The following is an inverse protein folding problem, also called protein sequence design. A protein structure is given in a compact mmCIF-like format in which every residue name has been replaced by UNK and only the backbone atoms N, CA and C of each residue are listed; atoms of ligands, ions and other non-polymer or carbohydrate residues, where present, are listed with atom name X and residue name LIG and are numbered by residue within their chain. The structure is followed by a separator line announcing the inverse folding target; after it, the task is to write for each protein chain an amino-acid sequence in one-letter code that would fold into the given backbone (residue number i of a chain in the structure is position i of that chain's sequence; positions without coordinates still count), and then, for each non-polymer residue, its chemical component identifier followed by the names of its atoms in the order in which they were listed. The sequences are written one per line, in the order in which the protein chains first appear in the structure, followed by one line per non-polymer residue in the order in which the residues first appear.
data_IF_852972900836
#
_entry.id   IF_852972900836
#
_cell.length_a   1.000
_cell.length_b   1.000
_cell.length_c   1.000
_cell.angle_alpha   90.00
_cell.angle_beta   90.00
_cell.angle_gamma   90.00
#
_symmetry.space_group_name_H-M   'P 1'
#
loop_
_entity.id
_entity.type
_entity.pdbx_description
1 polymer ?
#
# COMPACT_ATOMS: atom_id res chain seq x y z
N UNK A 1 -15.56 5.75 6.07
CA UNK A 1 -16.75 5.21 6.30
C UNK A 1 -16.20 4.08 7.27
N UNK A 2 -15.83 3.03 7.18
CA UNK A 2 -15.62 2.07 8.11
C UNK A 2 -15.00 2.18 9.39
N UNK A 3 -13.86 3.29 9.18
CA UNK A 3 -13.20 3.74 10.66
C UNK A 3 -14.29 4.99 11.00
N UNK A 4 -15.20 5.63 10.39
CA UNK A 4 -16.05 6.13 11.16
C UNK A 4 -17.21 5.80 11.73
N UNK A 5 -17.78 4.65 10.96
CA UNK A 5 -18.85 3.85 12.11
C UNK A 5 -18.05 2.69 13.35
N UNK A 6 -16.63 2.87 13.28
CA UNK A 6 -16.05 2.08 14.30
C UNK A 6 -15.70 0.44 14.09
N UNK A 7 -15.71 0.30 13.04
CA UNK A 7 -15.93 -1.16 12.96
C UNK A 7 -14.12 -1.45 12.03
N UNK A 8 -13.68 -1.26 13.56
CA UNK A 8 -11.93 -1.35 13.43
C UNK A 8 -11.85 -2.84 12.52
N UNK A 9 -12.57 -4.01 13.08
CA UNK A 9 -12.04 -5.62 12.21
C UNK A 9 -12.36 -5.33 10.97
N UNK A 10 -13.42 -4.54 10.32
CA UNK A 10 -13.64 -4.59 8.70
C UNK A 10 -12.48 -3.40 8.28
N UNK A 11 -11.87 -3.16 8.72
CA UNK A 11 -11.20 -1.50 8.63
C UNK A 11 -9.67 -2.25 8.39
N UNK A 12 -9.26 -2.96 9.37
CA UNK A 12 -8.30 -3.77 9.59
C UNK A 12 -7.99 -5.15 8.07
N UNK A 13 -8.98 -5.65 7.73
CA UNK A 13 -8.63 -6.54 7.14
C UNK A 13 -9.15 -6.30 5.62
N UNK A 14 -9.67 -4.88 5.39
CA UNK A 14 -9.42 -3.75 4.34
C UNK A 14 -8.12 -3.73 4.00
N UNK A 15 -7.20 -3.04 5.01
CA UNK A 15 -5.84 -2.81 5.02
C UNK A 15 -4.73 -3.51 4.72
N UNK A 16 -5.23 -4.77 5.35
CA UNK A 16 -4.20 -5.99 5.40
C UNK A 16 -4.51 -6.34 3.85
N UNK A 17 -6.05 -6.62 3.33
CA UNK A 17 -6.36 -7.07 2.20
C UNK A 17 -5.75 -6.20 0.72
N UNK A 18 -5.46 -4.87 1.31
CA UNK A 18 -4.22 -3.77 0.51
C UNK A 18 -3.26 -4.36 -0.05
N UNK A 19 -2.72 -4.72 1.36
CA UNK A 19 -1.09 -4.76 1.35
C UNK A 19 -0.65 -6.21 0.63
N UNK A 20 -1.27 -7.01 1.28
CA UNK A 20 -1.08 -8.01 0.82
C UNK A 20 -1.39 -8.95 -0.74
N UNK A 21 -2.94 -8.46 -0.94
CA UNK A 21 -3.85 -9.04 -1.93
C UNK A 21 -3.56 -8.42 -3.06
N UNK A 22 -3.78 -6.51 -3.42
CA UNK A 22 -4.03 -5.68 -4.34
C UNK A 22 -2.43 -5.41 -4.84
N UNK A 23 -1.57 -4.55 -3.61
CA UNK A 23 -0.40 -3.70 -3.61
C UNK A 23 0.86 -4.72 -4.00
N UNK A 24 1.04 -6.09 -3.34
CA UNK A 24 2.40 -7.35 -3.13
C UNK A 24 2.26 -8.00 -4.17
N UNK A 25 1.05 -8.69 -3.98
CA UNK A 25 1.02 -10.04 -5.52
C UNK A 25 0.03 -9.10 -6.97
N UNK A 26 0.06 -7.95 -6.44
CA UNK A 26 -0.87 -7.91 -8.17
C UNK A 26 0.12 -6.51 -8.72
N UNK A 27 0.24 -5.42 -7.86
CA UNK A 27 0.64 -4.30 -8.18
C UNK A 27 2.02 -4.26 -8.57
N UNK A 28 2.80 -4.45 -7.08
CA UNK A 28 4.22 -4.54 -7.23
C UNK A 28 4.55 -5.55 -7.89
N UNK A 29 4.38 -6.59 -8.12
CA UNK A 29 4.54 -8.19 -9.33
C UNK A 29 4.43 -7.45 -10.87
N UNK A 30 3.23 -6.73 -11.42
CA UNK A 30 3.24 -6.07 -12.80
C UNK A 30 4.12 -4.87 -12.48
N UNK A 31 4.58 -4.15 -11.49
CA UNK A 31 5.36 -2.73 -11.86
C UNK A 31 6.63 -3.43 -11.92
N UNK A 32 7.41 -4.61 -11.99
CA UNK A 32 8.61 -5.44 -11.91
C UNK A 32 8.67 -4.59 -13.71
N UNK A 33 7.92 -5.39 -14.56
CA UNK A 33 7.75 -5.17 -15.80
C UNK A 33 8.26 -3.41 -16.36
N UNK A 34 7.50 -2.62 -15.94
CA UNK A 34 7.46 -1.40 -15.84
C UNK A 34 8.74 -0.72 -15.49
N UNK A 35 9.19 -1.21 -14.38
CA UNK A 35 10.44 -0.77 -13.76
C UNK A 35 11.74 -1.13 -14.58
N UNK A 36 11.89 -2.11 -15.84
CA UNK A 36 13.11 -2.64 -16.54
C UNK A 36 13.01 -1.36 -17.79
N UNK A 37 11.81 -0.76 -18.37
CA UNK A 37 11.54 0.42 -18.99
C UNK A 37 12.20 1.63 -18.35
N UNK A 38 13.36 2.39 -19.29
CA UNK A 38 14.06 3.49 -18.84
C UNK A 38 12.82 4.29 -18.93
N UNK A 39 12.18 4.62 -19.83
CA UNK A 39 11.06 5.38 -20.29
C UNK A 39 9.63 5.49 -19.18
N UNK A 40 9.23 4.15 -18.47
CA UNK A 40 8.21 4.11 -17.46
C UNK A 40 8.57 4.12 -16.41
N UNK A 41 10.59 3.62 -16.18
CA UNK A 41 10.71 3.53 -14.50
C UNK A 41 10.54 4.83 -13.70
N UNK A 42 10.44 5.98 -14.23
CA UNK A 42 10.37 6.93 -13.22
C UNK A 42 9.24 7.35 -12.79
N UNK A 43 7.83 7.28 -13.95
CA UNK A 43 6.83 7.30 -13.43
C UNK A 43 6.09 6.06 -12.25
N UNK A 44 6.96 5.07 -12.61
CA UNK A 44 6.47 3.72 -11.84
C UNK A 44 6.69 3.58 -10.47
N UNK A 45 8.07 4.11 -10.31
CA UNK A 45 8.93 4.70 -8.51
C UNK A 45 8.24 5.28 -8.38
N UNK A 46 7.45 6.64 -8.84
CA UNK A 46 6.81 7.61 -8.16
C UNK A 46 5.25 7.21 -7.35
N UNK A 47 4.53 6.31 -8.15
CA UNK A 47 3.17 5.88 -8.20
C UNK A 47 3.52 4.80 -6.77
N UNK A 48 4.32 4.00 -7.07
CA UNK A 48 4.93 2.79 -6.04
C UNK A 48 4.99 3.67 -4.84
N UNK A 49 5.71 4.44 -4.51
CA UNK A 49 6.28 5.54 -3.37
C UNK A 49 4.95 6.23 -2.76
N UNK A 50 3.94 6.50 -3.79
CA UNK A 50 2.92 7.45 -3.29
C UNK A 50 1.75 6.38 -2.26
N UNK A 51 1.82 5.29 -3.07
CA UNK A 51 0.92 3.79 -2.99
C UNK A 51 1.49 3.57 -1.92
N UNK A 52 2.71 3.09 -1.14
CA UNK A 52 3.50 3.08 0.28
C UNK A 52 3.02 3.81 1.10
N UNK A 53 3.54 5.07 0.98
CA UNK A 53 3.44 6.33 2.14
C UNK A 53 1.73 6.52 2.38
N UNK A 54 0.82 6.03 1.49
CA UNK A 54 -0.79 6.04 1.68
C UNK A 54 -1.03 5.12 2.50
N UNK A 55 -0.55 3.66 2.05
CA UNK A 55 -0.72 3.04 2.40
C UNK A 55 -0.20 2.61 4.09
N UNK A 56 1.08 2.74 4.50
CA UNK A 56 1.79 3.03 6.03
C UNK A 56 0.80 3.88 6.62
N UNK A 57 0.58 5.19 6.36
CA UNK A 57 -0.52 5.40 6.68
C UNK A 57 -1.90 5.08 7.37
N UNK A 58 -2.42 4.53 6.42
CA UNK A 58 -3.43 3.73 6.53
C UNK A 58 -3.22 2.41 7.70
N UNK A 59 -2.35 2.19 7.60
CA UNK A 59 -1.95 1.11 9.03
C UNK A 59 -1.71 1.37 10.13
N UNK A 60 -1.13 2.71 10.36
CA UNK A 60 -0.57 3.28 11.34
C UNK A 60 -1.49 3.25 12.46
N UNK A 61 -2.45 3.35 12.72
CA UNK A 61 -3.56 3.30 13.66
C UNK A 61 -3.40 1.39 14.66
N UNK A 62 -3.18 0.99 13.50
CA UNK A 62 -3.13 -0.92 13.71
C UNK A 62 -1.94 -1.19 14.10
N UNK A 63 -0.67 -1.01 13.32
CA UNK A 63 0.45 -1.16 13.34
C UNK A 63 1.42 0.10 13.81
N UNK A 64 1.58 0.91 14.32
CA UNK A 64 1.98 1.92 14.18
C UNK A 64 3.51 1.86 14.34
N UNK A 65 4.14 1.06 15.04
CA UNK A 65 5.71 0.85 15.46
C UNK A 65 6.26 0.74 13.66
N UNK A 66 5.37 -0.39 13.03
CA UNK A 66 5.67 -0.81 11.85
C UNK A 66 5.92 0.69 10.59
N UNK A 67 4.61 1.06 10.66
CA UNK A 67 4.30 2.08 9.71
C UNK A 67 5.39 2.99 9.68
N UNK A 68 5.83 3.00 10.98
CA UNK A 68 6.82 4.74 11.39
C UNK A 68 8.04 4.09 11.07
N UNK A 69 8.77 2.80 11.04
CA UNK A 69 10.04 2.29 10.59
C UNK A 69 10.27 2.07 9.03
N UNK A 70 9.22 1.98 8.33
CA UNK A 70 9.28 1.65 6.94
C UNK A 70 9.00 2.80 6.10
#
# INVERSE_FOLDING_TARGET
RRMEALELHGALAAVHHFWLRSFCDVYLETAKVSLRDPSAAGETRRTLLSCSDFGLRLLGPFAPFVAEEL
#
